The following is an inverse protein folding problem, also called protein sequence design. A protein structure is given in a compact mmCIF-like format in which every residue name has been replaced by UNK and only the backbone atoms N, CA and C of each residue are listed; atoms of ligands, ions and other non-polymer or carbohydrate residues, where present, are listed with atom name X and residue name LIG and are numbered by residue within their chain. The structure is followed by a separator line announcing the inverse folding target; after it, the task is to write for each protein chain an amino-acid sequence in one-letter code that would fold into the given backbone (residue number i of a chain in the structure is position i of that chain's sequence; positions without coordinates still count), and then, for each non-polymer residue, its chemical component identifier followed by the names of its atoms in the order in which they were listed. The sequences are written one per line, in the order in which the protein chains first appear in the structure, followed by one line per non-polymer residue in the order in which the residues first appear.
data_IF_090600172345
#
_entry.id   IF_090600172345
#
_cell.length_a   1.000
_cell.length_b   1.000
_cell.length_c   1.000
_cell.angle_alpha   90.00
_cell.angle_beta   90.00
_cell.angle_gamma   90.00
#
_symmetry.space_group_name_H-M   'P 1'
#
loop_
_entity.id
_entity.type
_entity.pdbx_description
1 polymer ?
#
# COMPACT_ATOMS: atom_id res chain seq x y z
N UNK A 1 -22.76 13.42 10.94
CA UNK A 1 -22.21 13.43 11.75
C UNK A 1 -20.92 12.65 11.19
N UNK A 2 -21.00 11.14 11.38
CA UNK A 2 -20.08 9.69 10.37
C UNK A 2 -19.41 10.48 9.25
N UNK A 3 -19.98 10.47 8.61
CA UNK A 3 -19.24 11.56 7.30
C UNK A 3 -18.13 12.28 7.63
N UNK A 4 -18.29 13.10 8.10
CA UNK A 4 -17.48 14.17 8.95
C UNK A 4 -16.48 13.74 9.31
N UNK A 5 -16.23 13.06 10.12
CA UNK A 5 -15.74 12.56 10.88
C UNK A 5 -14.40 11.65 10.03
N UNK A 6 -15.19 10.34 9.26
CA UNK A 6 -14.03 9.97 8.17
C UNK A 6 -13.68 10.89 7.47
N UNK A 7 -13.98 11.69 7.00
CA UNK A 7 -13.47 13.19 6.10
C UNK A 7 -11.69 13.64 7.02
N UNK A 8 -12.04 13.85 8.26
CA UNK A 8 -11.20 14.35 8.81
C UNK A 8 -9.79 13.34 8.97
N UNK A 9 -10.26 11.95 9.47
CA UNK A 9 -9.49 10.70 9.69
C UNK A 9 -9.05 10.67 8.15
N UNK A 10 -9.19 10.61 6.74
CA UNK A 10 -8.23 10.40 5.74
C UNK A 10 -7.37 11.63 5.64
N UNK A 11 -8.27 13.26 5.97
CA UNK A 11 -7.28 14.35 5.85
C UNK A 11 -5.69 14.25 6.56
N UNK A 12 -6.11 13.32 7.80
CA UNK A 12 -4.98 13.38 8.74
C UNK A 12 -3.62 12.25 8.35
N UNK A 13 -4.02 10.95 8.22
CA UNK A 13 -3.77 9.95 7.70
C UNK A 13 -3.10 10.23 5.98
N UNK A 14 -4.17 11.15 5.57
CA UNK A 14 -2.96 11.76 4.40
C UNK A 14 -1.75 12.16 4.05
N UNK A 15 -1.77 13.07 5.52
CA UNK A 15 -1.25 14.34 5.83
C UNK A 15 0.32 13.49 6.67
N UNK A 16 -0.03 12.56 7.42
CA UNK A 16 0.97 11.86 7.66
C UNK A 16 1.82 10.86 6.70
N UNK A 17 1.07 10.04 6.08
CA UNK A 17 1.57 9.36 4.73
C UNK A 17 2.53 10.34 3.77
N UNK A 18 2.10 11.05 3.18
CA UNK A 18 3.23 12.22 2.68
C UNK A 18 3.86 12.83 3.90
N UNK A 19 3.87 13.01 4.68
CA UNK A 19 5.26 13.36 5.30
C UNK A 19 6.07 12.78 5.67
N UNK A 20 5.60 11.47 5.96
CA UNK A 20 6.58 9.95 6.59
C UNK A 20 6.91 10.33 5.62
N UNK A 21 6.49 9.65 3.81
CA UNK A 21 7.02 9.63 2.68
C UNK A 21 8.20 10.24 1.95
N UNK A 22 7.76 11.39 2.59
CA UNK A 22 8.98 12.73 2.27
C UNK A 22 9.90 12.43 2.80
N UNK A 23 9.73 12.16 3.96
CA UNK A 23 11.08 12.05 5.25
C UNK A 23 11.92 10.95 4.56
N UNK A 24 10.92 9.37 4.00
CA UNK A 24 11.90 8.21 3.88
C UNK A 24 12.75 8.48 2.57
N UNK A 25 12.23 9.42 1.68
CA UNK A 25 12.57 9.60 0.30
C UNK A 25 13.88 10.64 0.24
N UNK A 26 13.72 12.44 0.72
CA UNK A 26 14.78 12.85 0.90
C UNK A 26 15.43 12.91 1.87
N UNK A 27 15.32 12.70 3.00
CA UNK A 27 16.33 12.64 4.16
C UNK A 27 16.45 11.08 4.04
N UNK A 28 16.15 10.20 3.21
CA UNK A 28 16.65 8.91 3.05
C UNK A 28 16.67 8.11 4.55
N UNK A 29 15.85 8.47 5.53
CA UNK A 29 15.29 7.74 6.68
C UNK A 29 14.10 6.42 6.72
N UNK A 30 15.06 5.28 6.64
CA UNK A 30 14.32 4.23 6.27
C UNK A 30 13.56 3.90 4.71
N UNK A 31 14.19 4.70 3.81
CA UNK A 31 13.67 4.81 2.59
C UNK A 31 12.89 3.63 1.88
N UNK A 32 12.59 2.44 1.95
CA UNK A 32 12.01 1.56 1.76
C UNK A 32 10.81 0.66 2.73
N UNK A 33 11.51 0.78 4.26
CA UNK A 33 10.59 0.46 5.16
C UNK A 33 9.46 0.99 5.57
N UNK A 34 9.74 2.93 5.56
CA UNK A 34 8.06 3.79 5.58
C UNK A 34 7.40 3.58 4.65
N UNK A 35 7.98 3.49 3.35
CA UNK A 35 6.69 3.40 2.19
C UNK A 35 5.80 2.12 2.30
N UNK A 36 6.61 0.72 2.85
CA UNK A 36 5.72 -0.76 3.01
C UNK A 36 4.55 -0.37 4.00
N UNK A 37 4.89 0.56 5.14
CA UNK A 37 3.87 0.42 6.05
C UNK A 37 2.69 1.40 5.65
N UNK A 38 2.98 2.43 5.12
CA UNK A 38 1.96 3.58 4.72
C UNK A 38 0.78 3.15 4.43
N UNK A 39 0.48 1.31 3.40
CA UNK A 39 -0.69 0.89 3.17
C UNK A 39 -1.45 -0.21 4.67
N UNK A 40 -1.11 0.44 5.89
CA UNK A 40 -1.20 0.38 7.37
C UNK A 40 -2.40 1.05 7.17
N UNK A 41 -2.74 2.37 7.20
CA UNK A 41 -3.94 3.64 7.05
C UNK A 41 -5.03 3.27 6.54
N UNK A 42 -5.16 2.40 5.61
CA UNK A 42 -6.26 1.93 4.64
C UNK A 42 -7.09 1.07 5.51
N UNK A 43 -7.04 -0.21 6.25
CA UNK A 43 -7.87 -0.68 7.07
C UNK A 43 -8.13 0.14 8.57
N UNK A 44 -7.77 0.85 8.62
CA UNK A 44 -8.09 1.79 9.99
C UNK A 44 -8.95 3.29 9.35
N UNK A 45 -8.82 3.00 8.44
CA UNK A 45 -10.32 4.41 7.19
C UNK A 45 -11.72 3.72 7.69
N UNK A 46 -12.02 2.12 7.53
CA UNK A 46 -12.77 1.39 7.50
C UNK A 46 -13.59 1.61 6.30
N UNK A 47 -13.48 1.79 4.92
CA UNK A 47 -14.48 2.26 4.40
C UNK A 47 -13.48 2.20 3.10
N UNK A 48 -13.90 1.44 2.04
CA UNK A 48 -13.02 1.77 1.18
C UNK A 48 -13.11 3.10 0.00
N UNK A 49 -14.62 3.69 -0.37
CA UNK A 49 -14.33 4.89 -0.75
C UNK A 49 -13.56 5.86 -0.15
N UNK A 50 -12.99 5.97 0.97
CA UNK A 50 -11.98 6.71 1.80
C UNK A 50 -10.72 6.42 1.27
N UNK A 51 -10.75 4.87 1.50
CA UNK A 51 -9.12 3.90 0.86
C UNK A 51 -8.64 4.76 -0.07
N UNK A 52 -9.58 4.48 -1.19
CA UNK A 52 -9.60 5.23 -2.93
C UNK A 52 -8.82 6.56 -2.49
N UNK A 53 -9.84 7.41 -1.98
CA UNK A 53 -9.36 8.87 -1.68
C UNK A 53 -8.07 9.39 -0.91
N UNK A 54 -8.02 8.49 -0.32
CA UNK A 54 -6.08 8.29 0.52
C UNK A 54 -5.10 7.99 -0.29
N UNK A 55 -5.85 6.88 -1.19
CA UNK A 55 -4.52 6.23 -2.67
C UNK A 55 -4.46 7.28 -3.64
N UNK A 56 -5.41 8.09 -4.10
CA UNK A 56 -5.50 9.01 -5.42
C UNK A 56 -5.22 10.61 -4.65
N UNK A 57 -5.18 10.60 -3.42
CA UNK A 57 -4.77 11.52 -2.52
C UNK A 57 -3.01 11.86 -2.63
N UNK A 58 -2.63 10.49 -2.08
CA UNK A 58 -1.39 10.51 -1.98
C UNK A 58 -0.32 10.48 -3.02
N UNK A 59 -0.93 9.82 -4.35
CA UNK A 59 -0.28 10.24 -5.57
C UNK A 59 -0.01 11.16 -6.67
N UNK A 60 -1.36 12.13 -6.32
CA UNK A 60 -1.43 13.48 -6.38
C UNK A 60 -0.11 13.93 -5.27
N UNK A 61 -0.41 14.13 -4.33
CA UNK A 61 0.43 15.04 -3.18
C UNK A 61 2.05 14.91 -4.01
N UNK A 62 2.31 13.37 -3.86
CA UNK A 62 3.32 12.81 -4.03
C UNK A 62 4.36 13.04 -5.34
N UNK A 63 2.62 13.02 -6.92
CA UNK A 63 2.75 13.88 -8.08
C UNK A 63 4.08 14.99 -7.74
N UNK A 64 3.19 15.98 -6.62
CA UNK A 64 3.65 17.96 -6.87
C UNK A 64 4.95 17.85 -6.29
N UNK A 65 5.33 16.93 -5.57
CA UNK A 65 6.65 16.40 -5.05
C UNK A 65 7.82 16.04 -5.97
N UNK A 66 7.74 16.15 -7.46
CA UNK A 66 7.88 15.46 -8.56
C UNK A 66 8.45 13.88 -8.09
N UNK A 67 7.49 13.22 -7.44
CA UNK A 67 8.12 11.63 -6.83
C UNK A 67 7.07 10.64 -7.26
N UNK A 68 6.44 11.04 -8.82
CA UNK A 68 5.41 10.37 -9.26
C UNK A 68 5.77 8.91 -9.81
N UNK A 69 7.16 8.65 -10.06
CA UNK A 69 7.67 7.44 -10.40
C UNK A 69 8.18 6.19 -9.40
N UNK A 70 8.38 7.40 -8.39
CA UNK A 70 8.92 6.14 -6.82
C UNK A 70 7.07 6.15 -6.25
N UNK A 71 6.46 6.70 -6.32
CA UNK A 71 5.24 6.28 -5.83
C UNK A 71 4.06 5.63 -6.19
N UNK A 72 4.26 5.47 -7.86
CA UNK A 72 2.78 4.73 -8.54
C UNK A 72 3.53 3.25 -8.35
N UNK A 73 4.77 2.68 -8.23
CA UNK A 73 4.95 1.32 -8.51
C UNK A 73 4.42 0.90 -7.06
N UNK A 74 4.53 2.09 -6.16
CA UNK A 74 4.44 1.25 -4.31
C UNK A 74 2.94 0.90 -4.53
N UNK A 75 2.22 1.99 -5.28
CA UNK A 75 0.81 2.23 -5.19
C UNK A 75 -0.22 0.52 -5.75
N UNK A 76 0.73 0.63 -6.99
CA UNK A 76 0.41 -0.95 -8.36
C UNK A 76 0.54 -2.12 -7.33
N UNK A 77 2.00 -1.82 -7.07
CA UNK A 77 2.40 -3.37 -6.06
C UNK A 77 1.49 -3.67 -4.71
N UNK A 78 1.49 -2.48 -3.72
CA UNK A 78 1.18 -3.16 -2.22
C UNK A 78 -0.01 -2.04 -2.22
N UNK A 79 -0.37 -1.49 -2.37
CA UNK A 79 -1.85 -0.65 -2.13
C UNK A 79 -3.01 -1.02 -2.89
N UNK A 80 -3.24 -1.41 -3.72
CA UNK A 80 -4.30 -2.14 -4.46
C UNK A 80 -4.10 -3.47 -4.30
N UNK A 81 -4.14 -4.20 -3.89
CA UNK A 81 -3.77 -5.65 -3.71
C UNK A 81 -4.46 -5.68 -2.07
N UNK A 82 -3.34 -4.52 -1.26
CA UNK A 82 -4.07 -4.60 0.17
C UNK A 82 -5.45 -4.12 0.25
N UNK A 83 -5.78 -3.17 -0.47
CA UNK A 83 -7.10 -2.85 -0.37
C UNK A 83 -8.10 -3.76 -0.77
N UNK A 84 -7.77 -4.49 -1.95
CA UNK A 84 -8.49 -5.88 -2.48
C UNK A 84 -8.29 -6.15 -1.36
N UNK A 85 -7.52 -7.07 -0.47
CA UNK A 85 -7.69 -8.44 0.06
C UNK A 85 -8.54 -7.82 2.02
N UNK A 86 -8.36 -6.44 2.42
CA UNK A 86 -8.82 -6.04 3.05
C UNK A 86 -10.56 -6.00 3.32
N UNK A 87 -10.83 -5.46 1.88
CA UNK A 87 -12.34 -5.33 1.39
C UNK A 87 -13.23 -6.83 0.73
N UNK A 88 -12.07 -7.58 0.72
CA UNK A 88 -13.46 -8.86 -0.15
C UNK A 88 -13.36 -10.23 0.71
N UNK A 89 -12.96 -9.98 2.44
CA UNK A 89 -13.52 -10.71 3.25
C UNK A 89 -13.15 -12.34 2.84
N UNK A 90 -14.28 -12.74 2.09
CA UNK A 90 -14.62 -14.34 1.95
C UNK A 90 -13.79 -14.45 0.62
N UNK A 91 -13.06 -13.90 -0.22
CA UNK A 91 -12.24 -14.38 -1.44
C UNK A 91 -10.81 -13.25 -0.99
N UNK A 92 -10.55 -13.48 -0.32
CA UNK A 92 -9.33 -11.96 0.12
C UNK A 92 -8.16 -12.45 -0.20
N UNK A 93 -7.43 -14.12 -0.42
CA UNK A 93 -6.69 -13.94 -0.86
C UNK A 93 -6.65 -14.13 -2.59
N UNK A 94 -7.18 -14.85 -2.67
CA UNK A 94 -7.56 -15.56 -4.22
C UNK A 94 -7.93 -13.59 -5.00
N UNK A 95 -8.12 -12.96 -4.62
CA UNK A 95 -8.48 -11.64 -5.07
C UNK A 95 -7.15 -10.73 -5.25
N UNK A 96 -6.51 -10.54 -3.61
CA UNK A 96 -4.80 -10.16 -3.81
C UNK A 96 -4.15 -10.76 -4.64
N UNK A 97 -4.47 -12.18 -5.10
CA UNK A 97 -3.24 -12.92 -5.97
C UNK A 97 -3.29 -12.18 -7.24
N UNK A 98 -4.68 -12.38 -7.72
CA UNK A 98 -5.29 -11.85 -8.76
C UNK A 98 -4.71 -10.16 -9.30
N UNK A 99 -4.86 -9.43 -8.44
CA UNK A 99 -4.71 -8.02 -8.02
C UNK A 99 -2.90 -7.80 -8.17
N UNK A 100 -2.22 -8.86 -7.61
CA UNK A 100 -1.03 -9.12 -7.68
C UNK A 100 -0.21 -9.53 -8.75
N UNK A 101 -0.84 -10.18 -9.75
CA UNK A 101 -0.37 -10.79 -10.78
C UNK A 101 -0.59 -9.27 -12.07
N UNK A 102 -1.60 -8.70 -12.03
CA UNK A 102 -2.08 -7.92 -12.67
C UNK A 102 -1.14 -6.33 -12.29
N UNK A 103 -0.80 -6.17 -11.43
CA UNK A 103 0.27 -5.31 -10.70
C UNK A 103 1.62 -5.62 -11.40
N UNK A 104 2.18 -6.56 -11.04
CA UNK A 104 3.43 -7.21 -11.73
C UNK A 104 3.03 -6.90 -13.23
N UNK A 105 2.52 -7.44 -14.03
CA UNK A 105 2.56 -7.44 -15.62
C UNK A 105 2.40 -5.88 -16.20
N UNK A 106 1.78 -5.00 -15.73
CA UNK A 106 1.90 -4.01 -15.67
C UNK A 106 3.16 -3.25 -15.66
N UNK A 107 3.70 -3.02 -13.98
CA UNK A 107 5.32 -2.49 -13.94
C UNK A 107 6.15 -3.54 -15.01
N UNK A 108 6.25 -4.34 -14.96
CA UNK A 108 7.07 -5.08 -16.30
C UNK A 108 6.73 -4.35 -17.74
N UNK A 109 5.60 -3.92 -18.16
CA UNK A 109 5.32 -3.40 -18.97
C UNK A 109 5.47 -2.31 -19.09
N UNK A 110 5.51 -1.39 -17.87
CA UNK A 110 5.74 0.06 -18.28
C UNK A 110 6.83 0.47 -17.24
N UNK A 111 7.22 -0.34 -16.47
CA UNK A 111 8.70 0.18 -15.83
C UNK A 111 9.87 -1.22 -15.90
N UNK A 112 10.05 -1.96 -16.99
CA UNK A 112 11.16 -2.48 -16.86
C UNK A 112 12.49 -2.10 -16.32
N UNK A 113 13.00 -0.88 -16.30
CA UNK A 113 14.10 -0.45 -15.75
C UNK A 113 14.24 -1.01 -13.90
N UNK A 114 12.94 -1.38 -13.31
CA UNK A 114 13.73 -1.44 -12.37
C UNK A 114 13.24 -3.11 -12.09
N UNK A 115 13.35 -3.46 -13.25
CA UNK A 115 13.62 -5.52 -13.02
C UNK A 115 14.82 -5.71 -13.88
N UNK A 116 15.95 -6.10 -13.37
CA UNK A 116 17.23 -6.46 -13.30
C UNK A 116 17.11 -7.36 -14.86
N UNK A 117 17.95 -7.24 -15.63
CA UNK A 117 17.87 -7.61 -17.04
C UNK A 117 17.91 -9.37 -16.81
N UNK A 118 19.06 -10.07 -16.15
CA UNK A 118 19.25 -11.53 -15.78
C UNK A 118 17.71 -11.92 -15.69
N UNK A 119 16.78 -11.47 -15.01
CA UNK A 119 15.53 -11.89 -14.45
C UNK A 119 14.59 -12.07 -15.62
N UNK A 120 14.63 -11.26 -16.60
CA UNK A 120 14.01 -11.17 -18.04
C UNK A 120 14.80 -12.89 -19.28
N UNK A 121 15.75 -12.77 -18.91
CA UNK A 121 16.46 -13.49 -19.61
C UNK A 121 16.37 -14.94 -19.32
N UNK A 122 15.89 -15.41 -17.53
CA UNK A 122 15.93 -16.33 -17.31
C UNK A 122 14.36 -16.96 -17.22
N UNK A 123 13.77 -17.44 -17.68
CA UNK A 123 12.66 -18.32 -18.03
C UNK A 123 11.63 -18.23 -16.86
N UNK A 124 12.89 -19.31 -15.86
CA UNK A 124 12.70 -20.05 -14.68
C UNK A 124 12.66 -19.05 -13.43
N UNK A 125 13.69 -18.13 -13.37
CA UNK A 125 13.91 -16.62 -12.19
C UNK A 125 12.95 -16.13 -12.69
N UNK A 126 12.16 -15.50 -13.66
CA UNK A 126 11.66 -14.90 -13.77
C UNK A 126 9.89 -15.58 -13.44
N UNK A 127 9.58 -16.24 -13.61
CA UNK A 127 8.17 -17.35 -12.88
C UNK A 127 8.28 -17.47 -11.19
N UNK A 128 9.65 -18.09 -11.17
CA UNK A 128 9.71 -18.12 -9.40
C UNK A 128 9.79 -16.51 -8.94
N UNK A 129 10.37 -15.14 -9.31
CA UNK A 129 10.06 -13.77 -8.83
C UNK A 129 8.57 -13.64 -8.66
N UNK A 130 7.80 -14.11 -9.78
CA UNK A 130 6.46 -14.07 -9.61
C UNK A 130 5.86 -14.83 -8.52
N UNK A 131 5.74 -15.85 -8.32
CA UNK A 131 5.49 -16.73 -7.45
C UNK A 131 5.35 -16.24 -5.82
N UNK A 132 6.90 -15.86 -5.82
CA UNK A 132 7.69 -15.38 -4.51
C UNK A 132 6.93 -14.22 -4.46
N UNK A 133 6.38 -12.79 -5.27
CA UNK A 133 5.83 -11.70 -4.78
C UNK A 133 4.42 -12.19 -4.77
N UNK A 134 3.28 -13.47 -5.46
CA UNK A 134 2.17 -13.71 -4.88
C UNK A 134 1.80 -13.88 -3.87
N UNK A 135 2.93 -14.76 -3.46
CA UNK A 135 3.18 -15.28 -1.81
C UNK A 135 3.41 -14.66 -0.66
N UNK A 136 4.48 -13.55 -0.83
CA UNK A 136 5.14 -12.27 -0.36
C UNK A 136 4.11 -11.32 -0.36
N UNK A 137 3.04 -10.71 -1.18
CA UNK A 137 1.98 -9.84 -0.47
C UNK A 137 0.99 -10.44 -0.16
N UNK A 138 0.48 -11.46 -0.06
CA UNK A 138 -0.74 -12.30 0.29
C UNK A 138 0.11 -12.33 2.14
N UNK A 139 1.72 -12.65 2.36
CA UNK A 139 1.77 -12.67 3.78
C UNK A 139 1.79 -11.10 4.52
N UNK A 140 2.75 -10.03 3.29
CA UNK A 140 2.22 -8.85 3.57
C UNK A 140 0.84 -8.24 3.91
N UNK A 141 0.42 -8.56 3.33
CA UNK A 141 -1.44 -8.15 3.53
C UNK A 141 -1.91 -8.57 5.14
N UNK A 142 -1.58 -9.77 5.31
CA UNK A 142 -1.84 -10.21 6.72
C UNK A 142 -1.14 -9.89 8.07
N UNK A 143 0.16 -9.07 7.44
CA UNK A 143 0.95 -8.08 8.46
C UNK A 143 0.60 -7.25 8.91
N UNK A 144 0.17 -6.28 7.48
CA UNK A 144 -0.06 -4.90 7.43
C UNK A 144 -1.63 -4.70 8.34
N UNK A 145 -2.46 -5.59 8.20
CA UNK A 145 -4.09 -5.75 8.58
C UNK A 145 -4.14 -5.99 10.06
N UNK A 146 -2.57 -6.78 10.72
CA UNK A 146 -3.16 -7.08 12.07
C UNK A 146 -1.87 -5.94 12.56
N UNK A 147 -0.94 -5.06 12.02
CA UNK A 147 -0.33 -3.87 12.51
C UNK A 147 -1.83 -2.67 12.72
N UNK A 148 -2.46 -2.54 11.60
CA UNK A 148 -2.99 -1.94 11.95
C UNK A 148 -4.42 -1.94 12.99
N UNK A 149 -4.59 -3.10 13.19
CA UNK A 149 -5.45 -3.55 14.56
C UNK A 149 -5.06 -3.24 15.75
N UNK A 150 -3.28 -3.71 15.85
CA UNK A 150 -2.72 -3.56 16.93
C UNK A 150 -2.45 -1.81 17.08
N UNK A 151 -2.50 -0.86 16.06
CA UNK A 151 -2.73 0.48 16.22
C UNK A 151 -3.67 1.18 16.66
N UNK A 152 -4.96 0.53 15.96
CA UNK A 152 -6.18 0.50 16.66
C UNK A 152 -6.60 0.20 17.94
N UNK A 153 -5.79 -0.76 18.70
CA UNK A 153 -6.16 -1.34 19.78
C UNK A 153 -5.13 -0.21 20.75
N UNK A 154 -4.10 0.24 20.46
CA UNK A 154 -3.49 1.27 21.36
C UNK A 154 -4.12 2.63 21.42
N UNK A 155 -4.73 2.89 20.53
CA UNK A 155 -5.25 4.31 19.99
C UNK A 155 -6.84 4.26 21.29
N UNK A 156 -7.65 3.13 20.59
CA UNK A 156 -8.66 3.03 21.71
C UNK A 156 -8.16 2.85 23.32
N UNK A 157 -7.18 2.09 23.83
CA UNK A 157 -6.46 1.93 24.90
C UNK A 157 -5.95 3.57 25.77
N UNK A 158 -5.48 4.42 24.80
CA UNK A 158 -5.25 5.70 25.13
C UNK A 158 -6.05 6.72 25.25
N UNK A 159 -6.68 7.17 23.90
CA UNK A 159 -7.64 7.99 23.83
C UNK A 159 -8.98 7.47 24.23
N UNK A 160 -9.38 6.46 24.46
CA UNK A 160 -10.91 6.07 24.85
C UNK A 160 -11.66 6.47 23.04
N UNK A 161 -11.00 6.68 21.51
CA UNK A 161 -11.72 6.32 21.11
C UNK A 161 -11.72 5.07 19.98
N UNK A 162 -12.99 4.87 19.39
CA UNK A 162 -13.27 4.10 18.51
C UNK A 162 -13.12 4.42 17.27
N UNK A 163 -11.95 4.04 16.49
CA UNK A 163 -11.46 4.12 15.03
C UNK A 163 -12.04 3.09 14.06
#
# INVERSE_FOLDING_TARGET
MYLKIKKILTALFLSIAVILYLIAKIFRIAPNIIPLLLPTFIPLLNSIYYSIIFIVGFLFITNLFGLFFQAFPLVLLFFIPHVLFVYSKKNRFLISSLSAIIAIISILRFFPFYIPKYIFENKILYMISIIIYIFGINIYNIIVLELSKTIKGQIKKYLGVDL
#
